data_IF_432517573768
#
_entry.id   IF_432517573768
#
_cell.length_a   1.000
_cell.length_b   1.000
_cell.length_c   1.000
_cell.angle_alpha   90.00
_cell.angle_beta   90.00
_cell.angle_gamma   90.00
#
_symmetry.space_group_name_H-M   'P 1'
#
loop_
_entity.id
_entity.type
_entity.pdbx_description
1 polymer ?
#
# COMPACT_ATOMS: atom_id res chain seq x y z
N UNK A 1 26.94 -1.47 17.36
CA UNK A 1 26.50 -0.31 18.48
C UNK A 1 25.75 1.12 18.10
N UNK A 2 24.49 1.35 18.29
CA UNK A 2 23.81 2.71 18.39
C UNK A 2 23.41 3.34 17.34
N UNK A 3 22.47 2.07 16.42
CA UNK A 3 21.68 3.16 15.19
C UNK A 3 20.50 3.53 15.36
N UNK A 4 19.54 2.69 17.02
CA UNK A 4 18.13 3.06 16.85
C UNK A 4 17.94 4.62 17.39
N UNK A 5 18.85 5.58 18.05
CA UNK A 5 18.52 6.11 19.02
C UNK A 5 18.23 7.78 17.74
N UNK A 6 18.91 7.90 16.51
CA UNK A 6 18.44 9.00 15.42
C UNK A 6 17.11 8.90 14.55
N UNK A 7 16.61 8.19 15.15
CA UNK A 7 15.34 8.07 14.22
C UNK A 7 13.99 8.95 14.92
N UNK A 8 14.26 8.47 16.42
CA UNK A 8 13.26 9.07 17.46
C UNK A 8 12.96 11.15 17.16
N UNK A 9 14.31 11.51 17.10
CA UNK A 9 13.85 12.91 17.54
C UNK A 9 13.88 14.12 16.55
N UNK A 10 13.45 13.65 15.15
CA UNK A 10 12.94 14.38 14.37
C UNK A 10 11.40 14.92 14.17
N UNK A 11 10.63 14.05 14.49
CA UNK A 11 9.24 14.16 14.94
C UNK A 11 8.61 14.93 15.49
N UNK A 12 9.44 15.49 16.51
CA UNK A 12 9.24 16.77 17.55
C UNK A 12 9.19 18.16 17.46
N UNK A 13 9.75 18.73 15.89
CA UNK A 13 11.15 19.98 16.42
C UNK A 13 10.39 20.53 14.05
N UNK A 14 9.27 20.42 14.42
CA UNK A 14 8.39 21.78 13.19
C UNK A 14 7.36 22.14 13.63
N UNK A 15 7.45 23.26 13.80
CA UNK A 15 6.18 24.13 14.33
C UNK A 15 5.83 24.93 13.09
N UNK A 16 5.13 24.46 12.49
CA UNK A 16 3.98 24.82 11.25
C UNK A 16 2.45 24.62 11.97
N UNK A 17 2.05 26.20 12.00
CA UNK A 17 0.97 26.44 11.93
C UNK A 17 -0.06 26.01 10.89
N UNK A 18 -0.75 25.09 11.77
CA UNK A 18 -1.90 24.36 10.43
C UNK A 18 -3.45 25.26 10.64
N UNK A 19 -3.66 25.65 9.77
CA UNK A 19 -4.67 25.60 9.65
C UNK A 19 -5.86 25.09 8.60
N UNK A 20 -6.15 23.82 8.54
CA UNK A 20 -6.96 23.38 7.92
C UNK A 20 -7.43 21.76 8.67
N UNK A 21 -9.05 22.13 9.02
CA UNK A 21 -9.63 21.04 9.96
C UNK A 21 -9.66 19.75 9.83
N UNK A 22 -8.86 18.81 9.21
CA UNK A 22 -8.80 17.25 9.67
C UNK A 22 -8.51 17.30 11.17
N UNK A 23 -9.10 16.04 11.76
CA UNK A 23 -8.95 15.46 13.11
C UNK A 23 -7.23 14.97 13.17
N UNK A 24 -6.36 15.68 13.93
CA UNK A 24 -4.95 16.09 14.27
C UNK A 24 -4.64 14.63 14.61
N UNK A 25 -5.56 13.66 15.26
CA UNK A 25 -5.52 12.20 15.46
C UNK A 25 -5.20 11.02 14.04
N UNK A 26 -5.77 11.25 13.45
CA UNK A 26 -6.26 10.53 12.13
C UNK A 26 -4.42 10.83 11.24
N UNK A 27 -4.27 11.97 11.55
CA UNK A 27 -2.60 12.12 11.10
C UNK A 27 -1.71 11.97 11.49
N UNK A 28 -1.56 11.50 12.62
CA UNK A 28 -0.73 11.15 14.01
C UNK A 28 -0.77 9.68 13.34
N UNK A 29 -1.57 8.77 13.72
CA UNK A 29 -2.33 7.64 13.08
C UNK A 29 -2.04 6.89 12.08
N UNK A 30 -1.85 7.74 11.08
CA UNK A 30 -1.21 6.90 9.72
C UNK A 30 0.24 6.93 9.75
N UNK A 31 0.80 8.41 9.93
CA UNK A 31 2.58 8.27 10.01
C UNK A 31 2.94 7.20 10.73
N UNK A 32 2.39 6.99 12.19
CA UNK A 32 2.76 5.39 13.19
C UNK A 32 2.24 4.48 12.23
N UNK A 33 1.45 4.04 11.77
CA UNK A 33 1.06 3.59 10.78
C UNK A 33 2.26 2.42 9.28
N UNK A 34 2.77 3.47 9.24
CA UNK A 34 4.14 3.49 8.28
C UNK A 34 4.82 2.70 8.60
N UNK A 35 5.19 3.00 10.09
CA UNK A 35 6.62 2.10 10.49
C UNK A 35 6.17 0.92 10.50
N UNK A 36 6.63 -0.16 9.30
CA UNK A 36 6.56 -1.71 9.55
C UNK A 36 6.17 -1.92 8.06
N UNK A 37 5.55 -0.94 7.34
CA UNK A 37 5.22 -1.04 5.77
C UNK A 37 5.98 -1.89 5.11
N UNK A 38 7.08 -1.58 5.28
CA UNK A 38 8.72 -2.42 4.80
C UNK A 38 9.90 -2.77 5.71
N UNK A 39 10.31 -3.20 5.13
CA UNK A 39 11.78 -3.22 6.64
C UNK A 39 12.46 -2.06 6.53
N UNK A 40 13.08 -1.58 7.58
CA UNK A 40 13.87 -0.10 7.94
C UNK A 40 14.75 -0.05 6.70
N UNK A 41 15.38 -0.54 5.81
CA UNK A 41 15.94 -0.36 4.79
C UNK A 41 15.48 -0.14 3.27
N UNK A 42 14.39 -0.14 3.08
CA UNK A 42 13.19 0.02 2.02
C UNK A 42 12.32 1.40 2.38
N UNK A 43 11.82 1.37 3.95
CA UNK A 43 10.87 2.54 4.48
C UNK A 43 11.84 3.94 4.82
N UNK A 44 13.19 3.61 5.01
CA UNK A 44 14.29 5.20 5.25
C UNK A 44 14.13 5.78 4.33
N UNK A 45 14.00 7.02 4.92
CA UNK A 45 13.94 8.04 3.14
C UNK A 45 13.20 8.20 2.32
N UNK A 46 11.82 7.43 2.73
CA UNK A 46 10.74 7.34 1.77
C UNK A 46 9.94 8.64 1.40
N UNK A 47 9.46 8.78 0.53
CA UNK A 47 8.18 9.99 0.19
C UNK A 47 6.85 9.14 0.73
N UNK A 48 6.48 10.04 2.03
CA UNK A 48 5.02 9.64 2.55
C UNK A 48 4.05 10.30 2.32
N UNK A 49 2.89 9.79 2.32
CA UNK A 49 1.39 9.64 1.92
C UNK A 49 0.19 9.69 3.03
N UNK A 50 -0.40 10.90 3.49
CA UNK A 50 -1.30 10.58 4.51
C UNK A 50 -2.70 11.10 3.82
N UNK A 51 -3.19 10.04 4.59
CA UNK A 51 -4.93 10.13 4.13
C UNK A 51 -5.64 11.79 4.46
N UNK A 52 -5.95 12.46 3.50
CA UNK A 52 -6.94 13.35 4.25
C UNK A 52 -8.08 13.68 3.67
N UNK A 53 -9.22 14.19 3.93
CA UNK A 53 -10.02 15.10 2.84
C UNK A 53 -10.07 15.19 1.68
N UNK A 54 -10.77 14.33 1.05
CA UNK A 54 -10.48 14.19 -0.64
C UNK A 54 -9.43 13.62 -1.07
N UNK A 55 -8.28 12.58 -0.28
CA UNK A 55 -7.46 11.69 -0.58
C UNK A 55 -6.17 11.36 -0.20
N UNK A 56 -5.17 10.94 -0.93
CA UNK A 56 -4.16 10.97 -0.06
C UNK A 56 -3.13 12.38 -0.31
N UNK A 57 -2.51 12.67 -0.06
CA UNK A 57 -1.19 14.07 0.20
C UNK A 57 -0.44 13.54 0.21
N UNK A 58 0.74 13.91 -0.47
CA UNK A 58 2.35 13.86 0.32
C UNK A 58 2.58 14.86 1.34
N UNK A 59 2.73 14.00 2.65
CA UNK A 59 3.10 15.07 3.58
C UNK A 59 5.09 14.91 3.90
N UNK A 60 5.44 13.90 3.43
CA UNK A 60 7.32 13.89 3.26
C UNK A 60 7.74 13.23 2.14
N UNK A 61 8.57 14.20 2.17
CA UNK A 61 9.50 13.72 1.17
C UNK A 61 10.66 13.30 1.58
N UNK A 62 11.20 12.23 1.25
CA UNK A 62 12.55 11.62 0.96
C UNK A 62 13.14 11.49 -0.58
N UNK A 63 14.12 10.50 -0.07
CA UNK A 63 15.32 11.24 -1.21
C UNK A 63 15.27 9.40 -1.91
N UNK A 64 14.86 8.33 -1.35
CA UNK A 64 15.49 7.15 -1.84
C UNK A 64 14.44 6.54 -3.20
N UNK A 65 13.29 7.58 -3.48
CA UNK A 65 12.68 6.94 -4.93
C UNK A 65 11.73 6.17 -4.36
N UNK A 66 11.31 5.55 -2.91
CA UNK A 66 10.41 4.48 -2.31
C UNK A 66 9.11 5.44 -2.29
N UNK A 67 8.01 5.58 -2.18
CA UNK A 67 6.94 5.97 -1.85
C UNK A 67 5.79 5.11 -0.89
N UNK A 68 5.57 5.86 0.50
CA UNK A 68 5.04 4.38 1.26
C UNK A 68 3.54 5.06 1.37
N UNK A 69 2.42 4.38 1.77
CA UNK A 69 1.25 5.03 2.39
C UNK A 69 0.22 3.68 3.20
N UNK A 70 -0.73 4.50 3.94
CA UNK A 70 -1.76 3.62 4.83
C UNK A 70 -3.02 3.27 3.29
N UNK A 71 -2.92 2.37 2.67
CA UNK A 71 -4.37 2.11 2.23
C UNK A 71 -5.66 1.90 3.00
N UNK A 72 -6.80 2.45 2.41
CA UNK A 72 -8.11 1.96 3.55
C UNK A 72 -9.26 1.53 2.46
N UNK A 73 -9.89 0.57 2.60
CA UNK A 73 -10.37 0.02 1.98
C UNK A 73 -12.44 -0.13 2.92
N UNK A 74 -11.57 0.21 4.16
CA UNK A 74 -12.91 -0.15 5.20
C UNK A 74 -12.42 1.18 6.34
N UNK A 75 -13.37 1.81 7.25
CA UNK A 75 -13.15 2.62 7.79
C UNK A 75 -11.88 2.17 9.09
N UNK A 76 -12.40 0.53 9.50
CA UNK A 76 -11.02 -0.29 9.98
C UNK A 76 -10.12 -0.29 9.58
N UNK A 77 -9.90 -0.55 8.37
CA UNK A 77 -8.39 -1.39 7.84
C UNK A 77 -7.23 -0.53 7.80
N UNK A 78 -6.33 -1.31 7.75
CA UNK A 78 -5.07 -0.69 7.84
C UNK A 78 -3.76 -1.37 6.41
N UNK A 79 -3.83 -0.83 6.09
CA UNK A 79 -3.04 -1.42 5.09
C UNK A 79 -1.42 -0.51 4.82
N UNK A 80 -0.42 -0.71 5.47
CA UNK A 80 0.47 -0.13 5.34
C UNK A 80 1.21 -0.41 4.17
N UNK A 81 1.34 0.36 3.29
CA UNK A 81 2.48 -0.06 1.93
C UNK A 81 3.49 0.82 1.11
N UNK A 82 4.64 0.01 1.32
CA UNK A 82 5.73 0.52 0.52
C UNK A 82 5.69 0.43 -0.73
N UNK A 83 6.18 0.96 -2.03
CA UNK A 83 5.90 1.25 -3.45
C UNK A 83 7.70 1.51 -3.67
N UNK A 84 8.43 0.52 -4.76
CA UNK A 84 9.73 1.24 -5.23
C UNK A 84 9.27 2.38 -6.05
N UNK A 85 10.49 2.77 -6.36
CA UNK A 85 10.40 3.96 -8.05
C UNK A 85 9.14 4.02 -8.77
N UNK A 86 9.14 3.08 -9.57
CA UNK A 86 8.15 2.45 -10.79
C UNK A 86 7.34 2.28 -10.02
N UNK A 87 6.39 1.38 -8.71
CA UNK A 87 5.44 1.50 -8.28
C UNK A 87 5.02 2.85 -8.32
N UNK A 88 5.64 3.51 -7.48
CA UNK A 88 5.44 4.98 -6.63
C UNK A 88 4.92 5.76 -8.05
N UNK A 89 5.60 5.45 -8.82
CA UNK A 89 4.89 6.54 -10.42
C UNK A 89 4.06 6.14 -11.01
N UNK A 90 3.33 4.56 -10.70
CA UNK A 90 2.31 3.90 -11.83
C UNK A 90 1.28 3.31 -10.47
N UNK A 91 1.77 2.38 -9.43
CA UNK A 91 0.69 1.57 -9.19
C UNK A 91 -0.09 2.48 -7.84
N UNK A 92 1.22 3.42 -7.14
CA UNK A 92 0.70 4.10 -5.96
C UNK A 92 -0.18 5.65 -6.56
N UNK A 93 0.00 5.94 -8.10
CA UNK A 93 -1.35 6.60 -8.52
C UNK A 93 -2.56 5.93 -8.47
N UNK A 94 -2.50 4.66 -9.44
CA UNK A 94 -4.26 4.18 -9.19
C UNK A 94 -4.44 3.99 -7.71
N UNK A 95 -4.23 3.20 -6.33
CA UNK A 95 -4.03 3.70 -5.16
C UNK A 95 -4.89 4.58 -4.73
N UNK A 96 -3.96 5.84 -4.59
CA UNK A 96 -4.81 7.43 -4.59
C UNK A 96 -6.30 7.19 -5.44
N UNK A 97 -6.09 7.36 -6.54
CA UNK A 97 -7.48 6.90 -7.56
C UNK A 97 -8.87 6.61 -6.65
N UNK A 98 -8.17 5.00 -6.16
CA UNK A 98 -9.08 4.06 -5.76
C UNK A 98 -9.38 5.02 -4.74
N UNK A 99 -8.61 5.69 -3.90
CA UNK A 99 -9.19 6.09 -2.49
C UNK A 99 -9.99 7.39 -2.98
N UNK A 100 -9.80 8.33 -3.87
CA UNK A 100 -10.62 9.63 -4.04
C UNK A 100 -11.75 8.90 -4.41
N UNK A 101 -11.84 7.66 -4.97
CA UNK A 101 -13.55 7.12 -5.62
C UNK A 101 -14.57 6.85 -4.58
N UNK A 102 -13.48 6.13 -3.57
CA UNK A 102 -14.05 5.75 -2.30
C UNK A 102 -15.07 7.25 -1.25
N UNK A 103 -13.87 7.94 -1.74
CA UNK A 103 -14.77 9.05 -0.24
C UNK A 103 -15.63 9.64 -1.14
N UNK A 104 -15.64 9.54 -2.95
CA UNK A 104 -17.01 10.03 -3.56
C UNK A 104 -18.20 9.02 -3.35
N UNK A 105 -17.59 7.82 -2.46
CA UNK A 105 -18.96 6.93 -2.36
C UNK A 105 -18.98 6.02 -3.16
N UNK A 106 -18.17 6.10 -4.61
CA UNK A 106 -18.50 5.21 -5.34
C UNK A 106 -18.32 3.59 -4.75
N UNK A 107 -19.02 2.14 -5.21
CA UNK A 107 -18.72 0.83 -4.80
C UNK A 107 -17.31 0.34 -5.76
N UNK A 108 -16.94 -0.21 -4.60
CA UNK A 108 -15.27 -1.52 -5.43
C UNK A 108 -15.43 -1.48 -6.63
N UNK A 109 -16.75 -2.00 -7.09
CA UNK A 109 -16.98 -2.86 -8.60
C UNK A 109 -16.60 -1.82 -9.72
N UNK A 110 -17.40 0.04 -9.18
CA UNK A 110 -17.36 0.47 -9.92
C UNK A 110 -16.36 1.06 -9.88
N UNK A 111 -15.64 1.15 -9.00
CA UNK A 111 -14.26 1.08 -8.62
C UNK A 111 -12.94 0.89 -9.70
N UNK A 112 -13.17 -0.30 -9.74
CA UNK A 112 -12.41 -1.29 -10.64
C UNK A 112 -12.56 -1.22 -11.77
N UNK A 113 -14.11 -1.01 -12.59
CA UNK A 113 -14.29 -0.92 -13.57
C UNK A 113 -13.76 0.24 -14.52
N UNK A 114 -13.56 1.41 -13.66
CA UNK A 114 -12.96 2.91 -13.81
C UNK A 114 -11.54 2.88 -14.05
N UNK A 115 -11.13 1.86 -12.83
CA UNK A 115 -9.47 1.74 -13.01
C UNK A 115 -9.16 1.18 -13.89
N UNK A 116 -9.70 -0.24 -14.68
CA UNK A 116 -9.97 -0.99 -15.81
C UNK A 116 -9.35 -0.09 -16.97
N UNK A 117 -10.46 0.89 -16.77
CA UNK A 117 -10.82 1.73 -18.23
C UNK A 117 -9.60 2.58 -18.62
N UNK A 118 -9.53 3.29 -17.07
CA UNK A 118 -8.20 4.51 -17.11
C UNK A 118 -6.97 3.75 -17.54
N UNK A 119 -6.61 2.45 -17.35
CA UNK A 119 -5.23 1.94 -17.43
C UNK A 119 -5.42 1.27 -19.06
N UNK A 120 -6.83 1.23 -19.43
CA UNK A 120 -6.55 0.70 -20.52
C UNK A 120 -6.79 2.14 -22.05
N UNK A 121 -7.37 3.49 -21.28
CA UNK A 121 -7.35 4.87 -21.92
C UNK A 121 -5.87 5.48 -21.66
N UNK A 122 -4.51 4.68 -20.73
CA UNK A 122 -3.42 5.57 -20.83
C UNK A 122 -3.88 6.69 -19.77
N UNK A 123 -4.65 7.07 -19.07
CA UNK A 123 -5.44 8.42 -18.24
C UNK A 123 -4.49 8.27 -16.51
N UNK A 124 -4.47 6.15 -16.55
CA UNK A 124 -3.50 5.60 -15.73
C UNK A 124 -2.03 5.03 -16.47
N UNK A 125 -1.09 5.08 -15.51
CA UNK A 125 0.00 4.21 -15.82
C UNK A 125 0.21 2.68 -15.72
N UNK A 126 0.22 1.68 -16.54
CA UNK A 126 0.42 0.68 -15.31
C UNK A 126 1.99 0.25 -15.88
N UNK A 127 2.68 -0.23 -15.30
CA UNK A 127 4.38 -0.30 -14.74
C UNK A 127 4.86 -0.91 -16.15
N UNK A 128 6.14 -0.29 -16.22
CA UNK A 128 6.96 -0.43 -17.78
C UNK A 128 8.00 -1.02 -17.16
N UNK A 129 8.61 -1.04 -16.05
CA UNK A 129 9.84 -1.87 -15.60
C UNK A 129 9.07 -2.51 -13.67
N UNK A 130 9.89 -2.59 -13.48
CA UNK A 130 9.75 -4.10 -12.44
C UNK A 130 9.23 -2.82 -11.10
N UNK A 131 8.13 -2.90 -10.82
CA UNK A 131 7.37 -2.44 -9.68
C UNK A 131 7.06 -3.44 -8.94
N UNK A 132 7.65 -3.20 -7.67
CA UNK A 132 7.47 -3.85 -6.23
C UNK A 132 6.99 -2.91 -5.27
N UNK A 133 5.85 -4.02 -4.81
CA UNK A 133 5.14 -3.03 -3.53
C UNK A 133 5.79 -4.04 -2.03
N UNK A 134 5.91 -3.79 -0.84
CA UNK A 134 5.59 -4.13 0.15
C UNK A 134 4.69 -4.19 1.51
N UNK A 135 4.28 -5.06 1.99
CA UNK A 135 2.87 -4.85 2.39
C UNK A 135 3.58 -6.05 4.04
N UNK A 136 4.21 -5.93 4.93
CA UNK A 136 4.74 -6.22 5.71
C UNK A 136 4.35 -5.99 7.37
N UNK A 137 3.19 -4.72 7.06
CA UNK A 137 3.36 -4.48 8.59
C UNK A 137 2.33 -5.49 9.69
N UNK A 138 2.31 -5.72 10.60
CA UNK A 138 1.55 -6.90 11.57
C UNK A 138 0.22 -5.96 11.75
N UNK A 139 -0.21 -4.95 11.21
CA UNK A 139 -1.53 -3.97 11.36
C UNK A 139 -2.31 -4.50 10.40
N UNK A 140 -1.74 -4.77 9.06
CA UNK A 140 -3.00 -5.06 7.93
C UNK A 140 -4.41 -5.78 8.30
N UNK A 141 -5.25 -5.46 8.51
CA UNK A 141 -6.34 -6.01 8.56
C UNK A 141 -7.28 -6.15 7.79
N UNK A 142 -8.46 -7.49 7.25
CA UNK A 142 -9.03 -7.86 6.66
C UNK A 142 -10.29 -7.50 7.03
N UNK A 143 -11.38 -7.01 6.32
CA UNK A 143 -12.63 -7.02 6.46
C UNK A 143 -13.87 -7.66 5.76
N UNK A 144 -14.96 -7.81 5.62
CA UNK A 144 -15.51 -8.43 4.52
C UNK A 144 -16.48 -7.36 4.16
N UNK A 145 -16.10 -6.82 3.54
CA UNK A 145 -16.26 -5.60 2.25
C UNK A 145 -15.75 -4.33 3.42
N UNK A 146 -16.87 -3.52 2.33
CA UNK A 146 -16.85 -1.53 2.98
C UNK A 146 -17.68 -1.56 4.31
N UNK A 147 -19.03 -2.56 5.19
CA UNK A 147 -19.13 -2.31 5.72
C UNK A 147 -19.46 -3.53 6.81
N UNK A 148 -18.69 -4.49 6.70
CA UNK A 148 -18.30 -6.04 6.97
C UNK A 148 -17.97 -5.87 8.30
N UNK A 149 -17.43 -7.09 9.19
CA UNK A 149 -16.83 -7.20 10.07
C UNK A 149 -15.58 -7.49 9.62
N UNK A 150 -14.58 -7.57 10.74
CA UNK A 150 -13.01 -8.16 10.61
C UNK A 150 -13.24 -9.31 10.21
N UNK A 151 -12.52 -10.18 9.24
CA UNK A 151 -12.14 -11.56 9.13
C UNK A 151 -11.34 -12.01 9.17
N UNK A 152 -10.08 -11.12 8.79
CA UNK A 152 -8.81 -11.69 9.72
C UNK A 152 -7.80 -10.69 9.21
N UNK A 153 -6.36 -11.03 8.76
CA UNK A 153 -5.35 -10.30 9.12
C UNK A 153 -4.48 -10.77 7.37
N UNK A 154 -3.85 -10.51 6.57
CA UNK A 154 -2.93 -10.46 5.49
C UNK A 154 -1.90 -11.13 6.08
N UNK A 155 -1.21 -12.11 5.95
CA UNK A 155 0.33 -12.66 5.61
C UNK A 155 1.32 -11.17 5.42
N UNK A 156 2.57 -11.11 6.05
CA UNK A 156 3.27 -10.43 4.99
C UNK A 156 3.58 -10.97 4.07
N UNK A 157 3.70 -10.23 2.86
CA UNK A 157 4.31 -10.45 1.75
C UNK A 157 4.62 -9.04 1.06
N UNK A 158 5.42 -9.54 -0.87
CA UNK A 158 5.65 -8.44 -1.22
C UNK A 158 5.19 -8.83 -2.39
N UNK A 159 4.32 -7.76 -3.43
CA UNK A 159 3.70 -7.73 -4.64
C UNK A 159 4.79 -7.22 -5.76
N UNK A 160 4.66 -8.30 -6.76
CA UNK A 160 5.61 -7.88 -8.01
C UNK A 160 4.67 -7.55 -9.05
N UNK A 161 4.57 -6.06 -9.31
CA UNK A 161 3.36 -5.80 -10.72
C UNK A 161 4.04 -6.66 -11.87
N UNK A 162 3.52 -6.91 -12.66
CA UNK A 162 3.53 -7.96 -13.80
C UNK A 162 2.60 -7.19 -14.86
N UNK A 163 1.94 -6.51 -15.43
CA UNK A 163 0.60 -6.19 -16.18
C UNK A 163 -0.08 -7.20 -17.45
N UNK A 164 -0.70 -7.58 -17.19
CA UNK A 164 -1.19 -8.41 -18.38
C UNK A 164 -1.06 -10.09 -17.72
N UNK A 165 0.09 -10.30 -16.87
CA UNK A 165 0.54 -11.53 -16.59
C UNK A 165 -0.81 -12.54 -16.71
N UNK A 166 -0.50 -14.16 -17.04
CA UNK A 166 -1.44 -15.11 -16.94
C UNK A 166 -1.06 -16.28 -15.89
N UNK A 167 -1.57 -16.91 -15.17
CA UNK A 167 -1.00 -17.74 -14.76
C UNK A 167 -0.39 -19.01 -15.77
N UNK A 168 -0.79 -19.40 -16.36
CA UNK A 168 -0.24 -20.15 -17.39
C UNK A 168 1.21 -19.16 -18.34
N UNK A 169 1.14 -17.91 -18.14
CA UNK A 169 2.32 -17.53 -18.78
C UNK A 169 3.66 -17.74 -17.59
N UNK A 170 2.93 -17.70 -16.61
CA UNK A 170 4.17 -17.53 -15.81
C UNK A 170 4.09 -19.34 -14.96
N UNK A 171 3.32 -20.33 -15.87
CA UNK A 171 3.87 -21.67 -14.69
C UNK A 171 2.90 -21.72 -13.79
N UNK A 172 2.43 -21.36 -13.37
CA UNK A 172 1.58 -21.49 -12.32
C UNK A 172 0.36 -22.09 -12.08
N UNK A 173 0.22 -22.96 -11.46
CA UNK A 173 -1.15 -23.60 -10.83
C UNK A 173 -1.44 -23.35 -9.17
N UNK A 174 -2.99 -22.91 -9.54
CA UNK A 174 -3.60 -22.06 -8.72
C UNK A 174 -3.89 -23.53 -7.44
N UNK A 175 -3.17 -23.40 -6.24
CA UNK A 175 -3.56 -23.80 -5.08
C UNK A 175 -3.46 -23.09 -3.76
N UNK A 176 -4.99 -23.81 -3.71
CA UNK A 176 -5.47 -23.09 -1.91
C UNK A 176 -4.17 -23.39 -1.22
N UNK A 177 -4.13 -22.20 -0.56
CA UNK A 177 -3.23 -21.48 0.71
C UNK A 177 -1.47 -21.58 -0.12
N UNK A 178 -1.17 -21.23 -0.91
CA UNK A 178 0.18 -21.09 -1.91
C UNK A 178 1.28 -20.22 -1.57
N UNK A 179 1.89 -20.18 -0.95
CA UNK A 179 2.85 -19.14 -0.82
C UNK A 179 3.01 -17.96 -1.89
N UNK A 180 2.93 -18.19 -3.04
CA UNK A 180 2.95 -17.51 -4.16
C UNK A 180 1.72 -17.34 -5.11
N UNK A 181 1.13 -16.67 -5.80
CA UNK A 181 0.38 -16.72 -6.68
C UNK A 181 -0.54 -15.36 -7.24
N UNK A 182 -0.71 -15.19 -8.13
CA UNK A 182 -1.35 -14.50 -9.18
C UNK A 182 -2.14 -13.48 -9.24
N UNK A 183 -2.76 -12.39 -8.71
CA UNK A 183 -3.75 -11.67 -8.22
C UNK A 183 -3.99 -10.65 -9.41
N UNK A 184 -5.19 -10.62 -10.24
CA UNK A 184 -5.60 -9.77 -11.70
C UNK A 184 -5.26 -10.39 -13.23
N UNK A 185 -5.28 -11.83 -12.61
CA UNK A 185 -4.62 -12.48 -14.16
C UNK A 185 -5.40 -11.77 -15.63
N UNK A 186 -4.56 -11.45 -16.04
CA UNK A 186 -4.88 -10.75 -17.28
C UNK A 186 -5.15 -9.33 -17.65
N UNK A 187 -5.39 -8.44 -16.24
CA UNK A 187 -5.68 -7.27 -16.17
C UNK A 187 -4.41 -6.20 -16.18
N UNK A 188 -4.44 -5.31 -16.49
CA UNK A 188 -3.54 -4.00 -16.78
C UNK A 188 -2.54 -4.10 -14.61
N UNK A 189 -3.72 -4.58 -13.69
CA UNK A 189 -3.14 -4.51 -12.25
C UNK A 189 -2.74 -5.96 -11.90
N UNK A 190 -2.47 -6.87 -12.79
CA UNK A 190 -1.91 -7.96 -13.07
C UNK A 190 -0.92 -8.18 -11.58
N UNK A 191 -0.77 -8.68 -10.51
CA UNK A 191 0.42 -8.77 -9.53
C UNK A 191 0.49 -10.52 -9.10
N UNK A 192 2.04 -10.64 -8.55
CA UNK A 192 2.08 -11.72 -8.01
C UNK A 192 2.52 -11.49 -6.56
N UNK A 193 1.49 -11.88 -5.60
CA UNK A 193 1.57 -12.00 -4.25
C UNK A 193 2.69 -12.88 -3.79
N UNK A 194 3.84 -12.96 -3.39
CA UNK A 194 5.03 -13.32 -2.71
C UNK A 194 4.64 -13.49 -1.06
N UNK A 195 4.29 -14.47 -0.58
CA UNK A 195 4.22 -14.32 1.12
C UNK A 195 5.79 -14.45 1.68
N UNK A 196 5.87 -13.34 2.88
CA UNK A 196 7.01 -13.88 3.63
C UNK A 196 6.90 -14.31 4.65
N UNK A 197 8.19 -15.19 5.35
CA UNK A 197 8.15 -15.89 6.73
C UNK A 197 7.87 -15.38 7.79
N UNK A 198 8.06 -13.41 7.42
CA UNK A 198 8.42 -12.44 8.89
C UNK A 198 7.98 -11.49 8.13
N UNK A 199 7.65 -10.56 9.68
CA UNK A 199 6.58 -9.07 9.64
C UNK A 199 8.17 -8.54 9.47
N UNK A 200 7.74 -7.16 9.04
CA UNK A 200 8.64 -5.63 9.18
C UNK A 200 9.52 -5.83 10.31
N UNK A 201 8.90 -5.54 11.71
CA UNK A 201 9.97 -6.45 12.61
C UNK A 201 10.31 -7.24 13.32
N UNK A 202 10.37 -8.47 12.66
CA UNK A 202 11.30 -9.31 12.74
C UNK A 202 10.52 -10.60 13.08
N UNK A 203 9.27 -10.49 13.81
CA UNK A 203 8.48 -11.50 14.29
C UNK A 203 8.33 -12.25 12.97
N UNK A 204 7.70 -13.82 13.47
CA UNK A 204 7.43 -14.72 12.31
C UNK A 204 6.00 -14.69 11.90
N UNK A 205 5.38 -14.74 11.16
CA UNK A 205 3.86 -15.51 11.00
C UNK A 205 3.55 -16.47 11.38
N UNK A 206 2.80 -16.27 12.29
CA UNK A 206 1.86 -17.65 12.75
C UNK A 206 1.40 -18.90 12.12
N UNK A 207 0.63 -18.26 10.46
CA UNK A 207 0.10 -19.44 9.94
C UNK A 207 -1.13 -18.99 10.01
#
# INVERSE_FOLDING_TARGET
MRASERVRSWWFACPFPWRGGGSPAAEVLDGAQLDGAATPQVSADADVYVLRRGGHVKAVSGSSGVACIVARDHPGSVYPICYNDEGARTVLRTEIRRQQLREQGWTEERIDAEVDRALDAGELRAPQAPAVAWMMSPLQVIYAGAAGPRVGQWHPHMMIYMPRATQRALGLVRVPGADVFLVDAGKATAHLIVKTPTWSDGARDGG
#
